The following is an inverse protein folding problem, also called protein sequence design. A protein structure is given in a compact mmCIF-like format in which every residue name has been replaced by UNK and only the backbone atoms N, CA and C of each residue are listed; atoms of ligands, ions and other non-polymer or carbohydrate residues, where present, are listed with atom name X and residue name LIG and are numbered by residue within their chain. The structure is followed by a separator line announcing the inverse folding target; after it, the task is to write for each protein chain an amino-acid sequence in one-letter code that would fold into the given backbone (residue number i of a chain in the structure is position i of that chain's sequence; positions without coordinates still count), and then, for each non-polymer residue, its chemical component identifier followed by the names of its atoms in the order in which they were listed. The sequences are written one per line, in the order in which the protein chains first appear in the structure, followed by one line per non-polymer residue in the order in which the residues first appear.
data_IF_383648533074
#
_entry.id   IF_383648533074
#
_cell.length_a   1.000
_cell.length_b   1.000
_cell.length_c   1.000
_cell.angle_alpha   90.00
_cell.angle_beta   90.00
_cell.angle_gamma   90.00
#
_symmetry.space_group_name_H-M   'P 1'
#
loop_
_entity.id
_entity.type
_entity.pdbx_description
1 polymer ?
#
# COMPACT_ATOMS: atom_id res chain seq x y z
N UNK A 1 15.87 14.19 3.01
CA UNK A 1 16.04 13.08 1.97
C UNK A 1 15.11 13.16 1.23
N UNK A 2 15.72 13.99 -0.16
CA UNK A 2 14.61 14.03 -1.13
C UNK A 2 14.80 12.95 -2.57
N UNK A 3 13.70 13.04 -2.56
CA UNK A 3 13.71 11.60 -3.81
C UNK A 3 13.64 12.18 -5.02
N UNK A 4 14.45 12.10 -6.28
CA UNK A 4 15.05 12.44 -7.22
C UNK A 4 14.82 11.19 -8.61
N UNK A 5 14.24 10.67 -8.28
CA UNK A 5 14.61 9.31 -9.60
C UNK A 5 14.38 7.83 -8.95
N UNK A 6 13.27 7.44 -9.47
CA UNK A 6 13.40 5.74 -9.70
C UNK A 6 13.35 5.03 -10.69
N UNK A 7 14.22 4.29 -11.07
CA UNK A 7 14.45 3.23 -12.43
C UNK A 7 13.76 2.20 -12.19
N UNK A 8 12.33 1.58 -12.57
CA UNK A 8 12.06 -0.25 -12.17
C UNK A 8 12.57 -0.84 -13.06
N UNK A 9 12.47 -2.34 -13.09
CA UNK A 9 13.10 -3.70 -13.96
C UNK A 9 12.13 -4.08 -15.15
N UNK A 10 11.02 -2.81 -14.97
CA UNK A 10 9.81 -3.45 -16.29
C UNK A 10 9.18 -4.75 -15.83
N UNK A 11 9.05 -4.82 -14.19
CA UNK A 11 7.78 -5.99 -13.91
C UNK A 11 7.83 -5.51 -12.28
N UNK A 12 6.93 -6.26 -12.24
CA UNK A 12 6.52 -6.33 -10.54
C UNK A 12 5.71 -7.78 -10.16
N UNK A 13 5.31 -8.09 -8.49
CA UNK A 13 4.67 -8.83 -8.34
C UNK A 13 3.88 -8.56 -7.22
N UNK A 14 2.32 -9.55 -6.51
CA UNK A 14 1.90 -9.13 -5.46
C UNK A 14 1.69 -10.63 -5.55
N UNK A 15 1.54 -10.50 -3.70
CA UNK A 15 1.47 -12.12 -3.33
C UNK A 15 0.44 -12.05 -2.03
N UNK A 16 -0.26 -13.04 -1.49
CA UNK A 16 -1.28 -13.14 -0.26
C UNK A 16 0.04 -14.14 0.08
N UNK A 17 0.81 -14.18 1.19
CA UNK A 17 1.38 -14.84 2.11
C UNK A 17 0.68 -15.42 3.30
N UNK A 18 0.65 -17.00 3.74
CA UNK A 18 0.02 -17.33 4.42
C UNK A 18 0.12 -16.37 6.11
N UNK A 19 -1.35 -16.37 6.64
CA UNK A 19 -0.91 -15.99 7.87
C UNK A 19 -0.03 -14.05 7.91
N UNK A 20 -0.36 -13.94 6.69
CA UNK A 20 -0.05 -12.51 6.63
C UNK A 20 -1.16 -11.70 5.78
N UNK A 21 -1.26 -10.05 6.16
CA UNK A 21 -2.11 -9.57 5.39
C UNK A 21 -3.55 -9.44 6.60
N UNK A 22 -4.19 -8.11 6.17
CA UNK A 22 -5.44 -7.45 7.24
C UNK A 22 -6.36 -8.85 7.59
N UNK A 23 -6.32 -10.08 6.89
CA UNK A 23 -7.74 -10.86 6.35
C UNK A 23 -7.13 -11.80 6.55
N UNK A 24 -5.58 -12.45 7.02
CA UNK A 24 -4.87 -13.49 7.51
C UNK A 24 -5.84 -15.03 8.15
N UNK A 25 -6.57 -14.08 8.84
CA UNK A 25 -7.23 -15.44 9.68
C UNK A 25 -8.49 -15.54 9.77
N UNK A 26 -9.04 -15.24 8.19
CA UNK A 26 -10.63 -15.04 7.92
C UNK A 26 -10.76 -15.84 6.25
N UNK A 27 -11.61 -16.95 6.25
CA UNK A 27 -12.54 -17.18 4.96
C UNK A 27 -12.08 -16.77 3.54
N UNK A 28 -11.25 -15.94 3.73
CA UNK A 28 -11.06 -15.28 2.30
C UNK A 28 -9.35 -15.71 2.16
N UNK A 29 -8.72 -15.65 2.53
CA UNK A 29 -7.20 -16.45 3.06
C UNK A 29 -7.34 -17.62 3.57
N UNK A 30 -8.21 -17.86 3.77
CA UNK A 30 -8.23 -19.84 4.67
C UNK A 30 -7.97 -20.75 3.65
N UNK A 31 -8.18 -20.95 2.58
CA UNK A 31 -8.02 -22.08 1.49
C UNK A 31 -6.31 -21.70 1.32
N UNK A 32 -5.74 -20.51 1.11
CA UNK A 32 -4.58 -20.08 0.72
C UNK A 32 -3.88 -20.48 1.90
N UNK A 33 -3.66 -19.73 3.07
CA UNK A 33 -3.60 -20.34 4.74
C UNK A 33 -3.08 -21.71 4.45
N UNK A 34 -3.99 -23.32 3.62
CA UNK A 34 -3.99 -24.19 3.60
C UNK A 34 -3.22 -24.76 2.68
N UNK A 35 -3.05 -24.10 1.57
CA UNK A 35 -3.12 -24.78 0.08
C UNK A 35 -1.33 -23.80 -0.12
N UNK A 36 -0.98 -23.03 0.51
CA UNK A 36 0.06 -21.93 0.12
C UNK A 36 -0.42 -20.87 -0.64
N UNK A 37 0.99 -20.22 -0.72
CA UNK A 37 0.81 -18.27 -1.58
C UNK A 37 0.17 -18.22 -2.26
N UNK A 38 -0.65 -17.01 -3.05
CA UNK A 38 -1.39 -16.53 -4.28
C UNK A 38 -0.01 -15.86 -4.59
N UNK A 39 -0.02 -15.52 -6.36
CA UNK A 39 0.98 -14.76 -7.08
C UNK A 39 0.35 -14.25 -7.94
N UNK A 40 0.84 -12.59 -7.96
CA UNK A 40 0.37 -12.16 -9.61
C UNK A 40 1.68 -11.53 -10.08
N UNK A 41 1.53 -11.71 -11.19
CA UNK A 41 2.85 -10.77 -12.02
C UNK A 41 2.50 -9.80 -12.25
N UNK A 42 2.98 -8.51 -12.56
CA UNK A 42 2.61 -7.50 -13.27
C UNK A 42 3.52 -7.00 -14.60
N UNK A 43 3.25 -6.46 -15.45
CA UNK A 43 4.36 -6.19 -16.63
C UNK A 43 4.10 -4.96 -16.79
N UNK A 44 5.19 -3.69 -16.55
CA UNK A 44 5.51 -2.67 -16.94
C UNK A 44 5.91 -2.10 -17.84
N UNK A 45 5.27 -1.49 -18.38
CA UNK A 45 5.64 -0.47 -19.46
C UNK A 45 4.94 0.74 -19.78
N UNK A 46 5.61 2.28 -20.22
CA UNK A 46 5.61 3.67 -20.27
C UNK A 46 5.07 3.77 -18.92
N UNK A 47 5.42 3.85 -17.54
CA UNK A 47 4.66 4.10 -16.35
C UNK A 47 2.98 3.58 -15.81
N UNK A 48 3.33 2.35 -16.13
CA UNK A 48 1.67 1.24 -16.04
C UNK A 48 2.19 0.03 -15.80
N UNK A 49 2.18 -0.51 -14.84
CA UNK A 49 1.69 -1.90 -14.57
C UNK A 49 0.58 -2.45 -14.79
N UNK A 50 0.54 -3.60 -15.33
CA UNK A 50 -0.39 -4.49 -16.26
C UNK A 50 -0.68 -5.63 -15.87
N UNK A 51 -2.07 -6.11 -15.30
CA UNK A 51 -1.90 -7.37 -15.45
C UNK A 51 -3.68 -8.00 -15.24
N UNK A 52 -3.85 -9.16 -15.47
CA UNK A 52 -5.09 -9.94 -15.67
C UNK A 52 -5.54 -10.86 -14.56
N UNK A 53 -6.96 -9.88 -13.85
CA UNK A 53 -7.45 -10.55 -12.64
C UNK A 53 -9.09 -10.76 -13.10
N UNK A 54 -9.07 -12.00 -13.28
CA UNK A 54 -10.12 -12.91 -13.48
C UNK A 54 -10.58 -12.67 -15.38
N UNK A 55 -11.40 -11.93 -15.23
CA UNK A 55 -12.18 -11.54 -16.81
C UNK A 55 -11.79 -10.14 -17.19
N UNK A 56 -10.98 -9.57 -15.85
CA UNK A 56 -11.16 -7.89 -16.22
C UNK A 56 -9.18 -7.96 -16.19
N UNK A 57 -8.75 -7.07 -17.19
CA UNK A 57 -7.79 -5.77 -17.03
C UNK A 57 -7.53 -4.93 -17.05
N UNK A 58 -6.36 -5.05 -15.63
CA UNK A 58 -5.97 -3.65 -14.93
C UNK A 58 -5.32 -3.15 -15.42
N UNK A 59 -4.70 -2.24 -15.42
CA UNK A 59 -4.02 -0.88 -15.72
C UNK A 59 -3.87 -0.04 -14.62
N UNK A 60 -2.67 0.20 -13.82
CA UNK A 60 -2.11 1.00 -13.20
C UNK A 60 -0.89 1.88 -12.99
N UNK A 61 -1.57 3.09 -13.28
CA UNK A 61 0.04 4.22 -13.14
C UNK A 61 1.01 3.78 -11.91
N UNK A 62 1.94 3.75 -12.89
CA UNK A 62 3.25 3.59 -11.23
C UNK A 62 3.32 4.76 -10.68
N UNK A 63 3.90 5.05 -9.18
CA UNK A 63 3.99 6.09 -8.72
C UNK A 63 5.50 5.27 -7.34
N UNK A 64 6.44 5.45 -7.98
CA UNK A 64 7.28 4.26 -7.57
C UNK A 64 7.89 4.61 -5.92
N UNK A 65 8.07 4.21 -4.78
CA UNK A 65 8.34 4.20 -3.77
C UNK A 65 9.27 3.08 -3.11
N UNK A 66 9.84 3.46 -2.04
CA UNK A 66 10.60 2.31 -0.95
C UNK A 66 9.46 2.11 0.03
N UNK A 67 9.06 0.89 0.09
CA UNK A 67 8.43 0.47 1.70
C UNK A 67 9.00 0.54 2.93
N UNK A 68 10.31 0.18 2.57
CA UNK A 68 11.58 0.54 3.74
C UNK A 68 12.60 1.28 3.31
N UNK A 69 12.35 2.21 4.23
CA UNK A 69 13.54 3.37 4.69
C UNK A 69 13.41 4.09 6.18
N UNK A 70 14.83 3.79 6.45
CA UNK A 70 15.21 4.09 7.48
C UNK A 70 16.42 4.62 8.40
N UNK A 71 16.99 5.01 9.59
CA UNK A 71 17.62 5.26 10.48
C UNK A 71 18.20 4.32 11.18
N UNK A 72 19.73 4.28 11.76
CA UNK A 72 19.56 3.23 12.71
C UNK A 72 19.25 3.83 14.24
N UNK A 73 18.27 3.41 15.34
CA UNK A 73 17.42 3.29 16.17
C UNK A 73 18.61 3.61 17.40
N UNK A 74 18.13 4.34 18.59
CA UNK A 74 19.15 4.06 19.45
C UNK A 74 19.48 3.16 20.69
N UNK A 75 18.38 1.98 20.42
CA UNK A 75 18.97 1.18 21.01
C UNK A 75 19.94 -0.43 20.30
N UNK A 76 20.73 -1.01 21.14
CA UNK A 76 21.45 -1.70 20.19
C UNK A 76 20.73 -2.96 20.08
N UNK A 77 21.02 -3.69 19.51
CA UNK A 77 20.42 -4.99 19.42
C UNK A 77 20.05 -5.24 17.11
N UNK A 78 19.51 -6.58 16.94
CA UNK A 78 18.99 -6.84 15.80
C UNK A 78 17.36 -6.34 15.64
N UNK A 79 16.81 -5.51 15.44
CA UNK A 79 15.46 -4.95 14.81
C UNK A 79 15.05 -5.95 13.76
N UNK A 80 13.98 -6.58 13.65
CA UNK A 80 13.31 -7.45 12.20
C UNK A 80 13.03 -5.48 11.39
N UNK A 81 13.23 -5.64 10.23
CA UNK A 81 12.28 -4.82 9.49
C UNK A 81 10.95 -4.45 9.18
N UNK A 82 10.11 -5.33 9.31
CA UNK A 82 8.85 -5.71 9.19
C UNK A 82 8.32 -4.49 9.98
N UNK A 83 8.20 -4.32 11.19
CA UNK A 83 7.71 -3.61 11.86
C UNK A 83 8.17 -2.02 11.29
N UNK A 84 7.43 -0.75 11.34
CA UNK A 84 7.91 0.55 11.65
C UNK A 84 8.14 0.77 12.61
N UNK A 85 8.85 2.06 12.78
CA UNK A 85 9.15 2.89 14.29
C UNK A 85 9.66 4.14 13.90
N UNK A 86 10.25 4.48 14.95
CA UNK A 86 10.18 6.00 15.25
C UNK A 86 11.21 6.48 14.31
N UNK A 87 12.25 5.37 13.71
CA UNK A 87 13.23 5.84 12.93
C UNK A 87 13.32 5.46 11.24
N UNK A 88 11.58 5.50 11.14
CA UNK A 88 11.11 5.24 9.97
C UNK A 88 11.11 3.55 10.07
N UNK A 89 12.07 2.89 8.89
CA UNK A 89 11.69 1.20 9.06
C UNK A 89 10.54 1.23 7.22
N UNK A 90 9.65 0.16 7.77
CA UNK A 90 8.31 -0.18 6.66
C UNK A 90 7.39 0.12 7.14
N UNK A 91 7.46 1.53 6.50
CA UNK A 91 6.28 2.34 6.76
C UNK A 91 5.54 2.31 5.42
N UNK A 92 5.82 1.69 4.05
CA UNK A 92 4.32 1.79 3.48
C UNK A 92 4.24 2.92 2.70
N UNK A 93 4.33 3.93 2.53
CA UNK A 93 3.78 5.40 2.65
C UNK A 93 3.89 5.66 0.91
N UNK A 94 2.70 4.93 0.28
CA UNK A 94 2.95 5.51 -1.69
C UNK A 94 3.38 6.52 -1.81
N UNK A 95 2.80 7.55 -0.63
CA UNK A 95 3.72 9.22 -0.96
C UNK A 95 4.60 9.54 -1.01
N UNK A 96 5.83 8.35 -0.40
CA UNK A 96 7.13 8.91 -0.40
C UNK A 96 7.21 8.97 -1.80
N UNK A 97 7.28 9.43 -2.90
CA UNK A 97 7.87 9.18 -4.26
C UNK A 97 8.39 10.05 -4.74
N UNK A 98 8.72 10.21 -6.11
CA UNK A 98 10.00 11.71 -6.77
C UNK A 98 9.20 12.57 -6.58
N UNK A 99 9.72 13.60 -6.06
CA UNK A 99 9.39 15.03 -5.79
C UNK A 99 9.50 15.44 -4.10
N UNK A 100 9.25 14.16 -3.32
CA UNK A 100 8.17 14.52 -2.16
C UNK A 100 10.45 14.31 -1.45
N UNK A 101 9.65 14.82 0.28
CA UNK A 101 11.40 15.10 1.02
C UNK A 101 11.18 14.32 2.07
N UNK A 102 11.82 13.76 2.42
CA UNK A 102 11.75 12.60 3.73
C UNK A 102 12.26 12.77 5.13
N UNK A 103 12.39 13.27 6.48
CA UNK A 103 13.13 13.43 7.45
C UNK A 103 12.76 12.43 8.32
N UNK A 104 14.40 12.05 8.67
CA UNK A 104 14.44 10.92 9.42
C UNK A 104 15.18 11.46 10.91
N UNK A 105 14.85 11.16 11.86
CA UNK A 105 15.50 10.88 13.37
C UNK A 105 16.67 10.86 12.93
N UNK A 106 17.88 11.52 13.29
CA UNK A 106 19.26 10.75 13.45
C UNK A 106 19.50 10.16 15.12
N UNK A 107 19.27 8.92 15.72
CA UNK A 107 19.80 8.58 16.93
C UNK A 107 21.00 8.50 17.29
N UNK A 108 21.57 7.90 16.52
CA UNK A 108 22.98 7.55 16.27
C UNK A 108 24.25 8.07 15.12
N UNK A 109 25.43 8.30 15.85
CA UNK A 109 25.96 8.97 14.63
C UNK A 109 26.18 8.12 13.45
N UNK A 110 26.57 9.37 12.41
CA UNK A 110 26.49 8.98 11.17
C UNK A 110 25.20 8.22 10.20
N UNK A 111 24.15 8.57 11.37
CA UNK A 111 22.95 7.77 11.43
C UNK A 111 22.40 6.05 10.62
N UNK A 112 23.41 5.51 9.73
CA UNK A 112 23.50 4.34 9.69
C UNK A 112 21.93 4.10 8.71
N UNK A 113 22.07 4.73 7.62
CA UNK A 113 20.93 5.07 6.56
C UNK A 113 20.88 3.38 6.06
N UNK A 114 19.39 3.03 6.14
CA UNK A 114 19.08 1.91 5.15
C UNK A 114 17.50 2.47 4.12
N UNK A 115 17.76 1.75 3.13
CA UNK A 115 16.71 1.71 1.94
C UNK A 115 16.25 0.64 1.04
N UNK A 116 14.90 -0.18 1.09
CA UNK A 116 14.93 -1.25 0.10
C UNK A 116 13.36 -1.48 -0.07
N UNK A 117 12.60 -2.32 -0.40
CA UNK A 117 11.28 -2.62 -0.27
C UNK A 117 10.33 -2.02 -1.62
N UNK A 118 11.29 -1.84 -2.42
CA UNK A 118 10.52 -1.07 -3.46
C UNK A 118 9.22 -1.51 -4.48
N UNK A 119 8.13 -0.62 -4.14
CA UNK A 119 6.93 -0.97 -4.73
C UNK A 119 6.78 0.22 -5.96
N UNK A 120 5.77 -0.48 -6.86
CA UNK A 120 5.39 0.35 -8.26
C UNK A 120 3.61 1.29 -7.90
N UNK A 121 3.17 0.55 -7.25
CA UNK A 121 1.80 1.25 -6.92
C UNK A 121 1.43 0.34 -5.39
N UNK A 122 0.54 1.17 -5.02
CA UNK A 122 0.34 0.19 -3.86
C UNK A 122 -1.08 1.25 -3.24
N UNK A 123 -1.95 0.11 -2.85
CA UNK A 123 -3.05 0.91 -2.41
C UNK A 123 -2.92 1.64 -0.68
N UNK A 124 -3.51 2.29 -0.31
CA UNK A 124 -3.77 2.51 0.98
C UNK A 124 -3.76 1.57 1.98
N UNK A 125 -2.95 1.01 3.00
CA UNK A 125 -3.42 -0.13 3.64
C UNK A 125 -2.61 -1.28 3.50
N UNK A 126 -2.01 -1.16 2.49
CA UNK A 126 -1.64 -2.50 1.62
C UNK A 126 -2.30 -3.94 2.22
N UNK A 127 -3.63 -4.26 2.11
CA UNK A 127 -4.06 -4.87 2.78
C UNK A 127 -4.17 -6.07 3.09
N UNK A 128 -3.63 -6.69 1.75
CA UNK A 128 -3.14 -8.46 1.34
C UNK A 128 -1.40 -8.49 2.32
N UNK A 129 -0.93 -7.59 2.39
CA UNK A 129 0.45 -7.35 3.06
C UNK A 129 1.56 -7.14 2.13
N UNK A 130 1.33 -6.88 0.78
CA UNK A 130 2.00 -6.78 -0.43
C UNK A 130 1.80 -5.60 -1.30
N UNK A 131 2.50 -4.98 -1.98
CA UNK A 131 1.93 -3.69 -3.17
C UNK A 131 2.27 -4.38 -4.54
N UNK A 132 2.89 -3.79 -5.28
CA UNK A 132 3.07 -4.40 -6.90
C UNK A 132 4.69 -4.12 -6.50
N UNK A 133 5.32 -5.18 -5.71
CA UNK A 133 6.43 -5.27 -5.58
C UNK A 133 7.36 -5.37 -6.62
N UNK A 134 8.67 -4.79 -6.65
CA UNK A 134 9.68 -4.82 -7.45
C UNK A 134 11.14 -4.07 -7.12
N UNK A 135 11.93 -4.73 -8.22
CA UNK A 135 13.51 -4.27 -7.86
C UNK A 135 13.97 -2.75 -8.59
N UNK A 136 14.29 -2.16 -8.07
CA UNK A 136 14.51 -0.43 -8.50
C UNK A 136 16.10 0.21 -8.43
N UNK A 137 16.50 1.07 -8.82
CA UNK A 137 16.90 1.85 -8.58
C UNK A 137 16.81 3.26 -8.39
N UNK A 138 17.44 3.52 -7.26
CA UNK A 138 17.12 4.76 -6.37
C UNK A 138 17.87 6.00 -6.60
N UNK A 139 17.81 7.21 -6.80
CA UNK A 139 18.12 8.27 -6.88
C UNK A 139 17.93 9.21 -5.69
N UNK A 140 18.86 9.23 -4.82
CA UNK A 140 18.59 10.65 -3.60
C UNK A 140 19.27 11.19 -3.59
N UNK A 141 18.83 12.29 -2.40
CA UNK A 141 19.09 13.19 -2.04
C UNK A 141 19.52 13.27 -0.83
N UNK A 142 20.72 12.98 0.44
CA UNK A 142 20.49 13.13 1.48
C UNK A 142 21.54 14.66 2.08
N UNK A 143 20.54 15.05 3.55
CA UNK A 143 21.14 16.27 3.86
C UNK A 143 20.82 15.93 5.08
N UNK A 144 21.98 16.91 6.08
CA UNK A 144 21.98 16.82 7.50
C UNK A 144 21.30 18.04 7.81
N UNK A 145 20.35 17.84 8.74
CA UNK A 145 19.84 19.28 9.10
C UNK A 145 19.96 19.13 10.42
N UNK A 146 20.18 19.79 11.35
CA UNK A 146 20.67 20.31 12.62
C UNK A 146 19.65 21.24 13.45
N UNK A 147 19.58 20.36 14.05
CA UNK A 147 18.23 20.92 15.32
C UNK A 147 17.11 20.50 15.15
N UNK A 148 16.77 20.39 13.69
CA UNK A 148 15.26 19.79 13.51
C UNK A 148 13.88 19.42 14.33
N UNK A 149 14.66 19.39 15.39
CA UNK A 149 13.15 18.68 16.74
C UNK A 149 12.37 18.18 16.21
N UNK A 150 12.54 16.98 15.24
CA UNK A 150 11.48 15.83 15.41
C UNK A 150 12.27 14.44 16.01
N UNK A 151 11.38 14.05 16.22
CA UNK A 151 11.24 12.37 17.08
C UNK A 151 10.55 11.26 16.45
N UNK A 152 9.97 11.74 15.06
CA UNK A 152 9.74 10.51 14.24
C UNK A 152 9.41 11.10 13.10
N UNK A 153 9.44 10.33 11.86
CA UNK A 153 9.27 10.68 10.19
C UNK A 153 8.52 11.66 10.13
N UNK A 154 9.14 12.34 9.11
CA UNK A 154 7.96 13.95 8.89
C UNK A 154 8.39 13.28 6.79
N UNK A 155 7.32 14.35 6.20
CA UNK A 155 7.37 14.25 5.25
C UNK A 155 6.28 15.56 4.12
N UNK A 156 7.20 15.77 2.93
CA UNK A 156 6.70 16.90 2.02
C UNK A 156 6.11 16.23 1.22
N UNK A 157 4.66 16.14 0.54
CA UNK A 157 4.59 15.52 -0.87
C UNK A 157 3.87 16.66 -1.94
N UNK A 158 3.75 16.28 -2.78
CA UNK A 158 3.38 17.67 -3.80
C UNK A 158 1.69 17.11 -3.73
N UNK A 159 1.21 16.25 -2.97
CA UNK A 159 -0.13 15.47 -3.26
C UNK A 159 -0.52 14.78 -3.20
N UNK A 160 -1.70 13.96 -2.39
CA UNK A 160 -2.20 12.45 -2.43
C UNK A 160 -3.09 12.88 -4.24
N UNK A 161 -3.13 13.21 -4.98
CA UNK A 161 -3.76 13.17 -6.35
C UNK A 161 -3.75 11.55 -6.95
N UNK A 162 -5.39 11.63 -6.82
CA UNK A 162 -6.09 10.37 -6.85
C UNK A 162 -7.08 10.83 -8.12
N UNK A 163 -7.16 9.09 -8.31
CA UNK A 163 -8.01 8.78 -9.65
C UNK A 163 -9.52 9.69 -9.81
N UNK A 164 -10.06 10.23 -10.65
CA UNK A 164 -11.19 10.80 -11.08
C UNK A 164 -12.35 10.90 -10.82
N UNK A 165 -12.69 8.97 -10.49
CA UNK A 165 -13.72 8.42 -10.29
C UNK A 165 -13.14 7.04 -9.23
N UNK A 166 -14.30 6.85 -8.11
CA UNK A 166 -13.98 6.49 -7.21
C UNK A 166 -15.65 5.23 -6.85
N UNK A 167 -15.44 4.04 -6.44
CA UNK A 167 -16.78 3.13 -6.29
C UNK A 167 -15.97 2.65 -4.34
N UNK A 168 -16.85 3.84 -3.40
CA UNK A 168 -16.73 3.53 -2.46
C UNK A 168 -17.68 2.67 -1.42
N UNK A 169 -16.56 1.92 -0.60
CA UNK A 169 -17.00 0.65 0.20
C UNK A 169 -16.90 1.42 1.87
N UNK A 170 -17.85 2.41 2.48
CA UNK A 170 -17.66 2.45 3.89
C UNK A 170 -18.07 1.39 4.82
N UNK A 171 -16.89 0.98 6.07
CA UNK A 171 -17.27 0.13 6.87
C UNK A 171 -17.38 1.03 7.77
N UNK A 172 -18.19 0.37 8.59
CA UNK A 172 -18.92 0.62 10.48
C UNK A 172 -18.91 0.39 11.23
N UNK A 173 -18.37 0.39 12.38
CA UNK A 173 -17.82 -0.09 13.80
C UNK A 173 -17.78 0.67 15.00
N UNK A 174 -17.74 0.22 15.56
CA UNK A 174 -17.38 0.74 16.99
C UNK A 174 -15.69 0.24 17.45
N UNK A 175 -14.81 -0.51 16.32
CA UNK A 175 -13.89 -0.83 16.42
C UNK A 175 -12.92 -0.17 15.01
N UNK A 176 -12.25 0.34 14.64
CA UNK A 176 -11.60 1.17 13.45
C UNK A 176 -11.10 -0.36 12.58
N UNK A 177 -10.21 -0.94 13.16
CA UNK A 177 -9.78 -2.48 12.21
C UNK A 177 -11.16 -3.36 11.74
N UNK A 178 -12.53 -3.22 13.20
CA UNK A 178 -13.19 -4.09 12.35
C UNK A 178 -13.92 -3.19 11.02
N UNK A 179 -14.39 -2.05 11.41
CA UNK A 179 -14.43 -1.29 10.50
C UNK A 179 -13.70 -1.15 9.00
N UNK A 180 -12.75 -1.20 9.32
CA UNK A 180 -11.26 -1.53 7.81
C UNK A 180 -11.72 -2.76 7.44
N UNK A 181 -12.21 -4.23 8.10
CA UNK A 181 -12.04 -5.36 7.35
C UNK A 181 -13.57 -5.06 6.92
N UNK A 182 -14.37 -4.55 7.08
CA UNK A 182 -15.93 -4.54 6.91
C UNK A 182 -15.77 -3.96 5.69
N UNK A 183 -15.14 -2.69 5.33
CA UNK A 183 -15.09 -1.73 3.97
C UNK A 183 -14.32 -2.89 3.05
N UNK A 184 -13.12 -3.38 3.24
CA UNK A 184 -12.19 -4.44 2.73
C UNK A 184 -12.94 -5.54 2.06
N UNK A 185 -13.73 -5.73 2.56
CA UNK A 185 -14.43 -7.26 2.46
C UNK A 185 -15.55 -6.96 1.57
N UNK A 186 -16.49 -5.75 1.93
CA UNK A 186 -17.73 -5.29 0.81
C UNK A 186 -16.91 -4.87 -0.72
N UNK A 187 -14.98 -4.12 -0.64
CA UNK A 187 -14.69 -3.96 -2.01
C UNK A 187 -14.18 -5.42 -2.49
N UNK A 188 -13.68 -6.66 -1.91
CA UNK A 188 -13.69 -8.20 -2.59
C UNK A 188 -14.94 -8.59 -2.76
N UNK A 189 -16.06 -8.00 -1.97
CA UNK A 189 -17.02 -9.13 -2.41
C UNK A 189 -17.89 -8.13 -3.40
N UNK A 190 -17.55 -7.43 -3.94
CA UNK A 190 -17.81 -6.32 -5.32
C UNK A 190 -17.24 -7.16 -6.65
N UNK A 191 -15.90 -7.03 -6.05
CA UNK A 191 -14.64 -7.91 -7.31
C UNK A 191 -14.58 -8.80 -7.63
N UNK A 192 -15.52 -9.83 -6.62
CA UNK A 192 -15.81 -11.29 -6.66
C UNK A 192 -16.75 -11.46 -7.55
N UNK A 193 -17.48 -10.41 -8.04
CA UNK A 193 -18.45 -10.65 -9.58
C UNK A 193 -17.50 -11.22 -10.69
N UNK A 194 -15.81 -11.10 -10.97
CA UNK A 194 -15.47 -10.72 -11.63
C UNK A 194 -14.14 -11.51 -11.62
N UNK A 195 -13.77 -12.19 -10.42
CA UNK A 195 -12.44 -12.57 -10.52
C UNK A 195 -12.84 -13.46 -8.98
N UNK A 196 -11.82 -14.49 -8.66
CA UNK A 196 -11.36 -15.19 -7.57
C UNK A 196 -11.42 -14.00 -6.32
N UNK A 197 -12.12 -14.61 -5.06
CA UNK A 197 -11.80 -13.85 -3.93
C UNK A 197 -10.48 -13.15 -3.59
N UNK A 198 -9.28 -13.95 -3.52
CA UNK A 198 -7.77 -13.96 -3.28
C UNK A 198 -7.29 -13.07 -4.61
N UNK A 199 -7.51 -13.39 -5.51
CA UNK A 199 -7.36 -11.89 -6.75
C UNK A 199 -7.89 -10.51 -6.56
N UNK A 200 -9.17 -10.68 -5.84
CA UNK A 200 -9.67 -9.26 -5.36
C UNK A 200 -9.10 -8.82 -4.35
N UNK A 201 -8.48 -9.24 -3.31
CA UNK A 201 -7.63 -9.03 -2.04
C UNK A 201 -6.73 -8.51 -2.75
N UNK A 202 -5.72 -8.72 -3.20
CA UNK A 202 -4.24 -8.93 -4.00
C UNK A 202 -4.69 -7.78 -4.98
N UNK A 203 -5.84 -7.31 -5.78
CA UNK A 203 -5.90 -6.04 -6.45
C UNK A 203 -6.22 -5.04 -5.57
N UNK A 204 -7.05 -5.46 -4.28
CA UNK A 204 -7.28 -4.09 -3.26
C UNK A 204 -6.13 -3.44 -2.44
N UNK A 205 -5.32 -4.84 -2.18
CA UNK A 205 -3.79 -4.17 -1.67
C UNK A 205 -2.79 -3.09 -2.48
N UNK A 206 -3.53 -3.71 -4.04
CA UNK A 206 -2.67 -2.62 -4.87
C UNK A 206 -2.77 -1.35 -5.29
N UNK A 207 -3.99 -1.27 -5.15
CA UNK A 207 -5.22 -0.03 -5.79
C UNK A 207 -6.01 0.46 -5.05
N UNK A 208 -6.79 -0.08 -3.79
CA UNK A 208 -7.86 0.57 -3.15
C UNK A 208 -7.61 1.46 -2.05
N UNK A 209 -7.80 2.80 -1.77
CA UNK A 209 -7.34 3.38 -0.76
C UNK A 209 -8.45 3.60 0.57
N UNK A 210 -7.53 3.58 1.05
CA UNK A 210 -8.60 3.19 2.94
C UNK A 210 -8.31 4.53 3.34
N UNK A 211 -9.42 5.06 3.95
CA UNK A 211 -9.63 6.48 4.49
C UNK A 211 -10.27 6.14 5.52
N UNK A 212 -9.71 7.23 6.62
CA UNK A 212 -10.60 7.52 8.06
C UNK A 212 -11.62 8.32 7.80
N UNK A 213 -12.14 8.13 7.51
CA UNK A 213 -13.84 9.43 6.94
C UNK A 213 -14.21 9.82 8.16
N UNK A 214 -14.72 9.52 9.45
CA UNK A 214 -14.85 10.15 10.80
C UNK A 214 -14.46 9.55 11.69
N UNK A 215 -13.96 10.37 12.77
CA UNK A 215 -13.46 9.74 14.00
C UNK A 215 -14.29 10.23 15.03
N UNK A 216 -15.60 10.76 15.20
CA UNK A 216 -15.50 11.72 15.98
C UNK A 216 -17.09 11.26 16.86
N UNK A 217 -17.99 10.41 15.90
CA UNK A 217 -19.47 10.00 16.05
C UNK A 217 -19.37 9.04 17.21
N UNK A 218 -19.44 9.07 18.50
CA UNK A 218 -19.21 8.26 19.32
C UNK A 218 -20.80 7.27 18.73
N UNK A 219 -20.83 5.75 19.43
CA UNK A 219 -19.01 5.03 19.50
C UNK A 219 -19.13 4.52 18.51
N UNK A 220 -19.59 5.20 17.12
CA UNK A 220 -19.22 4.30 15.72
C UNK A 220 -18.11 5.23 15.19
N UNK A 221 -17.25 4.56 14.07
CA UNK A 221 -16.32 5.25 13.77
C UNK A 221 -16.47 4.61 12.05
N UNK A 222 -15.98 5.34 10.87
CA UNK A 222 -16.46 5.10 9.70
C UNK A 222 -14.94 5.22 8.83
N UNK A 223 -14.45 3.82 8.23
CA UNK A 223 -13.22 3.90 7.57
C UNK A 223 -13.69 3.36 6.04
N UNK A 224 -13.70 4.24 4.61
CA UNK A 224 -13.85 3.59 3.47
C UNK A 224 -12.62 3.59 2.73
N UNK A 225 -12.73 2.22 1.84
CA UNK A 225 -12.27 1.88 0.95
C UNK A 225 -12.50 2.39 -0.16
N UNK A 226 -11.65 3.20 -0.99
CA UNK A 226 -12.03 3.74 -2.32
C UNK A 226 -11.41 3.59 -3.74
N UNK A 227 -11.75 2.18 -4.41
CA UNK A 227 -11.61 1.53 -5.17
C UNK A 227 -11.55 2.65 -6.99
N UNK A 228 -10.64 3.03 -7.74
CA UNK A 228 -10.55 3.47 -8.61
C UNK A 228 -11.49 2.73 -9.87
N UNK A 229 -12.38 3.49 -10.91
CA UNK A 229 -13.09 2.98 -11.49
C UNK A 229 -11.98 3.33 -13.00
N UNK A 230 -11.02 3.77 -13.12
CA UNK A 230 -10.48 3.59 -14.31
C UNK A 230 -9.06 3.11 -14.53
N UNK A 231 -8.77 2.02 -13.35
CA UNK A 231 -7.86 0.94 -13.49
C UNK A 231 -8.12 -0.37 -14.70
N UNK A 232 -9.59 -0.45 -14.73
CA UNK A 232 -10.08 -1.40 -15.22
C UNK A 232 -10.53 -0.59 -16.78
N UNK A 233 -10.15 -1.94 -17.72
CA UNK A 233 -10.30 -1.32 -19.12
C UNK A 233 -11.48 -1.92 -19.94
N UNK A 234 -11.94 -2.73 -18.97
CA UNK A 234 -13.63 -3.45 -19.08
C UNK A 234 -14.43 -2.34 -18.52
N UNK A 235 -15.66 -2.33 -19.27
CA UNK A 235 -16.67 -1.30 -17.86
C UNK A 235 -17.23 -2.18 -16.77
N UNK A 236 -17.28 -1.99 -15.58
CA UNK A 236 -17.93 -2.66 -14.30
C UNK A 236 -19.51 -2.53 -14.72
N UNK A 237 -20.17 -3.43 -14.39
CA UNK A 237 -21.80 -3.66 -14.12
C UNK A 237 -21.83 -3.33 -12.67
N UNK A 238 -22.66 -1.89 -12.74
CA UNK A 238 -22.96 -1.41 -11.62
C UNK A 238 -24.18 -2.39 -11.04
N UNK A 239 -25.02 -2.73 -10.05
CA UNK A 239 -26.47 -3.08 -9.49
C UNK A 239 -27.09 -1.99 -9.62
N UNK A 240 -27.70 -2.35 -10.90
CA UNK A 240 -28.72 -1.43 -11.22
C UNK A 240 -29.69 -1.09 -10.71
N UNK A 241 -30.57 -0.31 -9.97
CA UNK A 241 -31.77 -0.25 -9.44
C UNK A 241 -32.88 -1.20 -10.35
N UNK A 242 -33.07 -2.24 -9.71
CA UNK A 242 -34.42 -2.60 -9.40
C UNK A 242 -35.71 -1.88 -10.12
#
# INVERSE_FOLDING_TARGET
MEFLEFEDMGWGWTAVLPGFGLLADEGYTSPVDLAGPALKLWNVKEGTARAKFGELSVRLPISPFPGVIGTALPSKGRFSTIPPRENGGNMDIKHLNTGSKLYLPVFVRGAMFSIGDTHLAQGDGEVCGTAVEAPMRIKLRVNVVKRAGIREPLFVTSGVREFSKYLAFPGMDSNMWVATKKAVKSTIAFLSGYMEPVEAYMLASTAVDLKVSEVVDQPTWIVTAYLPTEIFEEKLEFPRPS
#
